data_IF_505856113485
#
_entry.id   IF_505856113485
#
_cell.length_a   1.000
_cell.length_b   1.000
_cell.length_c   1.000
_cell.angle_alpha   90.00
_cell.angle_beta   90.00
_cell.angle_gamma   90.00
#
_symmetry.space_group_name_H-M   'P 1'
#
loop_
_entity.id
_entity.type
_entity.pdbx_description
1 polymer ?
#
# COMPACT_ATOMS: atom_id res chain seq x y z
N UNK A 1 -4.72 0.72 19.93
CA UNK A 1 -4.63 1.11 18.52
C UNK A 1 -3.01 0.78 18.10
N UNK A 2 -2.31 0.33 19.38
CA UNK A 2 -1.13 -0.47 18.92
C UNK A 2 -1.71 -2.43 17.97
N UNK A 3 -2.54 -2.50 19.16
CA UNK A 3 -2.99 -4.13 17.99
C UNK A 3 -4.15 -4.07 17.06
N UNK A 4 -4.74 -2.70 16.45
CA UNK A 4 -5.18 -2.59 15.10
C UNK A 4 -3.87 -1.92 14.38
N UNK A 5 -3.94 -2.30 12.86
CA UNK A 5 -2.92 -1.94 12.11
C UNK A 5 -1.59 -2.82 12.09
N UNK A 6 -1.77 -3.74 12.71
CA UNK A 6 -0.48 -4.39 12.87
C UNK A 6 -0.05 -5.43 11.79
N UNK A 7 0.83 -5.36 11.54
CA UNK A 7 0.91 -6.23 10.33
C UNK A 7 1.29 -7.78 10.91
N UNK A 8 0.56 -8.72 10.83
CA UNK A 8 0.35 -9.77 10.83
C UNK A 8 1.25 -11.12 10.04
N UNK A 9 1.10 -10.46 9.37
CA UNK A 9 2.01 -11.68 8.21
C UNK A 9 2.54 -11.28 7.05
N UNK A 10 3.64 -11.53 6.38
CA UNK A 10 4.16 -11.44 5.39
C UNK A 10 3.75 -12.28 4.81
N UNK A 11 3.11 -12.00 3.43
CA UNK A 11 2.62 -13.01 2.40
C UNK A 11 3.48 -12.53 1.19
N UNK A 12 4.45 -13.22 0.99
CA UNK A 12 4.74 -13.20 -0.65
C UNK A 12 3.83 -14.02 -1.57
N UNK A 13 2.69 -13.94 -1.86
CA UNK A 13 1.67 -14.55 -2.96
C UNK A 13 1.73 -13.36 -3.64
N UNK A 14 1.19 -14.17 -4.82
CA UNK A 14 0.55 -13.59 -6.09
C UNK A 14 -0.43 -12.08 -5.95
N UNK A 15 0.26 -10.84 -6.17
CA UNK A 15 -0.12 -9.76 -5.74
C UNK A 15 -0.71 -9.71 -3.94
N UNK A 16 -0.34 -10.22 -3.11
CA UNK A 16 -0.15 -9.65 -1.54
C UNK A 16 1.12 -9.92 -1.39
N UNK A 17 1.53 -8.80 -0.43
CA UNK A 17 2.65 -8.33 0.29
C UNK A 17 2.49 -8.93 1.69
N UNK A 18 1.44 -7.72 1.79
CA UNK A 18 1.26 -8.17 3.79
C UNK A 18 -0.25 -8.28 3.64
N UNK A 19 -0.74 -8.21 5.08
CA UNK A 19 -1.87 -8.16 5.44
C UNK A 19 -1.87 -7.73 7.06
N UNK A 20 -3.08 -6.57 7.23
CA UNK A 20 -2.52 -5.70 8.28
C UNK A 20 -4.26 -5.91 9.59
N UNK A 21 -4.01 -6.63 10.78
CA UNK A 21 -5.60 -6.40 11.20
C UNK A 21 -5.91 -5.35 11.72
N UNK A 22 -7.19 -4.92 11.23
CA UNK A 22 -7.39 -3.78 11.78
C UNK A 22 -8.14 -3.91 13.09
N UNK A 23 -8.93 -5.33 13.67
CA UNK A 23 -9.14 -5.58 15.19
C UNK A 23 -7.95 -6.76 15.45
N UNK A 24 -8.39 -6.71 17.01
CA UNK A 24 -7.49 -7.59 17.58
C UNK A 24 -7.89 -9.22 17.39
N UNK A 25 -9.32 -9.62 16.57
CA UNK A 25 -10.02 -10.60 16.88
C UNK A 25 -9.14 -10.67 14.97
N UNK A 26 -9.11 -9.86 13.86
CA UNK A 26 -9.21 -9.94 13.02
C UNK A 26 -9.86 -10.68 12.08
N UNK A 27 -11.09 -10.06 12.68
CA UNK A 27 -11.76 -10.16 11.53
C UNK A 27 -12.61 -9.15 10.70
N UNK A 28 -11.05 -7.80 10.35
CA UNK A 28 -11.03 -6.88 9.53
C UNK A 28 -10.03 -6.79 9.33
N UNK A 29 -9.69 -7.15 7.65
CA UNK A 29 -8.37 -7.23 7.47
C UNK A 29 -7.72 -6.33 6.24
N UNK A 30 -6.71 -5.55 6.29
CA UNK A 30 -6.54 -4.45 5.07
C UNK A 30 -5.46 -6.08 4.53
N UNK A 31 -5.77 -6.19 2.99
CA UNK A 31 -4.36 -6.47 2.25
C UNK A 31 -3.68 -5.82 1.72
N UNK A 32 -2.04 -5.89 1.75
CA UNK A 32 -1.53 -4.84 1.00
C UNK A 32 -0.34 -5.35 -0.15
N UNK A 33 -0.40 -4.35 -1.12
CA UNK A 33 0.34 -4.99 -2.31
C UNK A 33 1.48 -3.44 -2.50
N UNK A 34 2.54 -3.59 -2.61
CA UNK A 34 3.44 -2.71 -2.77
C UNK A 34 4.46 -2.62 -4.08
N UNK A 35 4.53 -1.84 -5.07
CA UNK A 35 5.37 -1.77 -5.63
C UNK A 35 6.19 -0.90 -5.99
N UNK A 36 8.07 -1.18 -5.96
CA UNK A 36 8.58 -0.49 -6.26
C UNK A 36 9.14 0.07 -7.90
N UNK A 37 8.15 0.62 -8.12
CA UNK A 37 8.20 1.01 -9.95
C UNK A 37 8.87 2.18 -9.67
N UNK A 38 9.40 2.47 -11.15
CA UNK A 38 9.87 3.54 -12.20
C UNK A 38 8.54 4.13 -12.69
N UNK A 39 8.23 3.41 -13.73
CA UNK A 39 6.83 3.64 -14.37
C UNK A 39 5.40 3.53 -13.89
N UNK A 40 4.91 4.24 -14.64
CA UNK A 40 3.52 3.90 -14.34
C UNK A 40 2.72 2.79 -13.78
N UNK A 41 1.93 2.46 -12.94
CA UNK A 41 0.89 1.62 -12.31
C UNK A 41 0.01 2.03 -12.89
N UNK A 42 -0.30 1.08 -14.00
CA UNK A 42 -1.74 0.73 -14.81
C UNK A 42 -2.90 -0.19 -14.48
N UNK A 43 -4.17 0.50 -14.82
CA UNK A 43 -5.17 -0.11 -14.71
C UNK A 43 -4.66 -2.40 -14.49
N UNK A 44 -4.27 -2.81 -15.79
CA UNK A 44 -3.78 -3.89 -15.28
C UNK A 44 -3.43 -4.58 -13.95
N UNK A 45 -2.70 -3.60 -13.21
CA UNK A 45 -2.06 -4.19 -12.09
C UNK A 45 -3.36 -4.41 -10.80
N UNK A 46 -4.09 -2.72 -11.22
CA UNK A 46 -5.13 -2.81 -10.04
C UNK A 46 -5.79 -4.10 -10.40
N UNK A 47 -6.22 -4.16 -11.52
CA UNK A 47 -6.89 -5.63 -11.65
C UNK A 47 -6.67 -6.97 -11.16
N UNK A 48 -4.91 -6.96 -11.13
CA UNK A 48 -4.53 -8.65 -10.62
C UNK A 48 -4.78 -8.31 -9.35
N UNK A 49 -4.32 -7.12 -8.45
CA UNK A 49 -4.57 -6.96 -7.14
C UNK A 49 -6.13 -7.45 -6.77
N UNK A 50 -7.34 -6.80 -7.33
CA UNK A 50 -8.31 -7.00 -7.14
C UNK A 50 -8.75 -8.24 -7.20
N UNK A 51 -7.84 -8.84 -8.17
CA UNK A 51 -8.25 -10.65 -8.49
C UNK A 51 -7.51 -11.37 -7.32
N UNK A 52 -6.46 -10.71 -6.54
CA UNK A 52 -6.07 -11.47 -5.62
C UNK A 52 -6.83 -11.09 -4.33
N UNK A 53 -7.10 -10.10 -4.42
CA UNK A 53 -8.49 -9.58 -2.78
C UNK A 53 -9.13 -10.78 -2.96
N UNK A 54 -10.09 -11.18 -4.08
CA UNK A 54 -11.14 -12.21 -4.48
C UNK A 54 -10.70 -13.37 -3.71
N UNK A 55 -9.67 -13.50 -4.27
CA UNK A 55 -8.74 -15.25 -4.16
C UNK A 55 -8.72 -15.26 -2.69
N UNK A 56 -8.70 -14.20 -1.76
CA UNK A 56 -8.49 -14.36 -0.17
C UNK A 56 -9.71 -14.09 0.37
N UNK A 57 -10.46 -13.62 -0.42
CA UNK A 57 -12.13 -13.95 0.26
C UNK A 57 -11.98 -12.33 1.37
N UNK A 58 -11.15 -11.50 0.57
CA UNK A 58 -11.03 -9.95 1.32
C UNK A 58 -11.27 -8.76 0.67
N UNK A 59 -11.75 -7.90 1.29
CA UNK A 59 -12.46 -6.89 0.75
C UNK A 59 -11.83 -5.81 0.65
N UNK A 60 -11.14 -5.27 1.16
CA UNK A 60 -10.42 -3.87 1.70
C UNK A 60 -8.87 -4.27 1.37
N UNK A 61 -8.39 -3.13 0.36
CA UNK A 61 -7.09 -3.30 -0.06
C UNK A 61 -6.32 -2.13 -0.04
N UNK A 62 -5.04 -2.25 -0.35
CA UNK A 62 -4.03 -1.12 0.01
C UNK A 62 -2.87 -1.10 -1.49
N UNK A 63 -2.93 -0.77 -2.36
CA UNK A 63 -2.03 -0.83 -3.12
C UNK A 63 -1.09 0.91 -3.21
N UNK A 64 0.23 0.34 -2.96
CA UNK A 64 1.30 1.41 -2.65
C UNK A 64 2.16 0.86 -3.89
N UNK A 65 2.58 2.01 -4.50
CA UNK A 65 3.76 2.31 -5.30
C UNK A 65 4.60 4.00 -5.42
N UNK A 66 5.92 3.02 -5.14
CA UNK A 66 6.75 4.62 -5.30
C UNK A 66 6.64 5.40 -6.33
N UNK A 67 5.97 4.96 -7.37
CA UNK A 67 5.48 5.57 -8.57
C UNK A 67 4.57 6.57 -9.05
N UNK A 68 3.64 6.17 -10.01
CA UNK A 68 2.43 7.03 -10.35
C UNK A 68 1.18 5.83 -10.53
N UNK A 69 0.06 6.51 -10.24
CA UNK A 69 -1.45 5.70 -11.09
C UNK A 69 -1.54 5.87 -12.78
N UNK A 70 -1.73 5.16 -13.52
CA UNK A 70 -2.13 5.76 -14.69
C UNK A 70 -4.07 6.85 -14.42
N UNK A 71 -4.70 7.32 -15.25
CA UNK A 71 -5.52 7.92 -15.20
C UNK A 71 -6.64 6.55 -14.44
N UNK A 72 -6.46 6.08 -16.03
CA UNK A 72 -7.13 4.86 -16.13
C UNK A 72 -7.29 3.47 -14.68
N UNK A 73 -6.50 3.83 -14.08
CA UNK A 73 -6.02 2.27 -12.94
C UNK A 73 -6.37 3.57 -11.51
N UNK A 74 -6.62 4.42 -11.43
CA UNK A 74 -7.58 5.67 -10.74
C UNK A 74 -8.77 5.49 -10.89
N UNK A 75 -9.38 5.79 -11.56
CA UNK A 75 -11.14 5.35 -12.14
C UNK A 75 -11.74 4.19 -12.14
N UNK A 76 -10.44 3.22 -11.87
CA UNK A 76 -10.92 1.56 -12.01
C UNK A 76 -11.96 1.67 -11.09
N UNK A 77 -13.10 1.23 -10.81
CA UNK A 77 -14.07 0.75 -9.59
C UNK A 77 -14.20 -0.61 -9.66
N UNK A 78 -13.58 -1.49 -8.55
CA UNK A 78 -13.81 -2.64 -8.41
C UNK A 78 -15.29 -3.22 -8.12
N UNK A 79 -15.91 -4.55 -8.82
CA UNK A 79 -17.00 -4.84 -8.58
C UNK A 79 -17.35 -4.77 -7.12
N UNK A 80 -18.88 -5.17 -6.37
CA UNK A 80 -19.17 -5.75 -5.37
C UNK A 80 -18.77 -4.44 -4.16
N UNK A 81 -18.45 -4.96 -3.09
CA UNK A 81 -17.96 -4.29 -1.92
C UNK A 81 -16.39 -4.05 -1.61
N UNK A 82 -15.76 -4.40 -2.28
CA UNK A 82 -14.62 -4.13 -2.75
C UNK A 82 -14.39 -2.80 -2.96
N UNK A 83 -13.18 -2.34 -1.92
CA UNK A 83 -12.78 -1.23 -1.78
C UNK A 83 -11.09 -1.53 -1.75
N UNK A 84 -10.72 -0.58 -2.63
CA UNK A 84 -8.83 -0.44 -2.94
C UNK A 84 -8.51 0.92 -3.03
N UNK A 85 -7.63 1.31 -1.87
CA UNK A 85 -7.35 2.72 -1.69
C UNK A 85 -5.59 2.76 -2.54
N UNK A 86 -5.51 3.93 -3.14
CA UNK A 86 -4.28 3.53 -3.95
C UNK A 86 -3.43 4.86 -3.39
N UNK A 87 -2.11 4.23 -3.16
CA UNK A 87 -1.44 5.50 -2.23
C UNK A 87 0.05 5.64 -3.60
N UNK A 88 -0.05 6.81 -4.15
CA UNK A 88 1.40 6.77 -4.80
C UNK A 88 2.85 7.49 -4.31
N UNK A 89 3.72 7.40 -5.08
CA UNK A 89 5.08 7.75 -3.85
C UNK A 89 5.14 9.28 -3.27
N UNK A 90 4.08 10.36 -3.99
CA UNK A 90 3.97 11.79 -3.20
C UNK A 90 3.01 11.47 -2.01
N UNK A 91 2.13 11.02 -2.23
CA UNK A 91 1.20 10.44 -1.28
C UNK A 91 1.67 9.88 -0.36
N UNK A 92 2.54 8.42 -0.20
CA UNK A 92 3.31 8.38 0.85
C UNK A 92 4.53 8.75 0.97
N UNK A 93 5.04 9.61 0.34
CA UNK A 93 5.96 10.84 1.01
C UNK A 93 5.34 11.52 2.07
N UNK A 94 4.60 12.14 1.06
CA UNK A 94 3.74 12.87 2.79
C UNK A 94 2.94 12.25 3.81
N UNK A 95 2.31 11.03 3.99
CA UNK A 95 2.48 9.47 5.07
C UNK A 95 3.63 10.12 5.83
N UNK A 96 4.26 9.77 5.36
CA UNK A 96 5.82 9.34 6.22
C UNK A 96 6.18 10.52 7.05
N UNK A 97 6.30 11.59 6.31
CA UNK A 97 6.34 12.78 7.01
C UNK A 97 5.52 13.31 8.16
N UNK A 98 4.06 13.48 7.79
CA UNK A 98 2.96 13.28 8.34
C UNK A 98 3.27 12.46 9.57
N UNK A 99 3.97 11.18 9.89
CA UNK A 99 3.71 9.98 11.04
C UNK A 99 5.36 10.03 11.76
N UNK A 100 6.08 11.04 11.17
CA UNK A 100 7.41 11.22 11.41
C UNK A 100 8.53 9.67 11.30
N UNK A 101 7.83 9.16 10.07
CA UNK A 101 8.40 7.93 9.39
C UNK A 101 9.78 8.04 9.22
N UNK A 102 11.10 7.65 9.43
CA UNK A 102 12.38 8.16 8.77
C UNK A 102 12.43 9.29 8.59
N UNK A 103 11.95 10.06 9.28
CA UNK A 103 12.29 11.90 9.30
C UNK A 103 12.95 12.51 10.82
N UNK A 104 14.21 12.98 10.53
CA UNK A 104 14.40 13.67 11.32
C UNK A 104 13.95 14.99 11.47
N UNK A 105 13.93 15.65 12.72
CA UNK A 105 13.35 17.21 13.00
C UNK A 105 14.67 18.09 12.61
N UNK A 106 16.04 17.49 12.23
CA UNK A 106 17.43 18.50 12.09
C UNK A 106 17.10 18.75 10.00
N UNK A 107 16.79 17.71 9.56
CA UNK A 107 17.17 17.71 8.43
C UNK A 107 15.85 17.37 7.67
N UNK A 108 15.87 18.46 6.85
CA UNK A 108 14.63 18.35 6.37
C UNK A 108 15.35 17.64 4.69
N UNK A 109 16.55 17.64 4.16
CA UNK A 109 17.20 17.37 3.11
C UNK A 109 17.26 15.71 2.92
N UNK A 110 17.45 14.97 4.32
CA UNK A 110 17.61 13.74 4.55
C UNK A 110 15.87 12.97 3.97
N UNK A 111 14.98 13.68 3.67
CA UNK A 111 13.94 13.27 3.28
C UNK A 111 14.22 12.37 2.36
N UNK A 112 14.90 12.75 1.16
CA UNK A 112 15.68 11.93 -0.38
C UNK A 112 15.66 10.71 0.50
N UNK A 113 17.11 10.61 0.87
CA UNK A 113 17.96 9.64 1.37
C UNK A 113 17.07 8.27 2.54
N UNK A 114 15.90 9.33 2.85
CA UNK A 114 14.90 8.25 3.63
C UNK A 114 14.30 7.56 2.67
N UNK A 115 13.82 7.83 1.68
CA UNK A 115 12.71 7.26 0.64
C UNK A 115 13.94 6.61 -0.07
N UNK A 116 14.92 6.61 -0.18
CA UNK A 116 15.98 5.27 -0.95
C UNK A 116 15.95 4.46 0.28
N UNK A 117 16.32 4.68 1.18
CA UNK A 117 16.87 3.67 2.12
C UNK A 117 15.72 2.89 2.63
N UNK A 118 14.52 3.41 2.36
CA UNK A 118 13.13 2.37 2.61
C UNK A 118 12.96 1.35 1.45
N UNK A 119 13.17 1.81 0.41
CA UNK A 119 12.49 1.45 -0.53
C UNK A 119 14.13 0.49 -1.42
N UNK A 120 14.94 0.74 -1.17
CA UNK A 120 15.96 0.12 -1.90
C UNK A 120 16.41 -1.03 -1.19
N UNK A 121 15.68 -2.40 -1.25
CA UNK A 121 15.95 -3.49 -0.51
C UNK A 121 16.35 -4.72 -1.67
#
# INVERSE_FOLDING_TARGET
LEDAGTVTAYVKDDGIDGVIKEDKLGLDKIYVQAKRWNNCVGQPEIQKFVGALVGQGAKKGVFITTSYFSKEARQFQPKGDIKVVLIDGKELANYMIECGVGVSLKQSYQIKRIDTDYFEE
#
